data_IF_735802673601
#
_entry.id   IF_735802673601
#
_cell.length_a   1.000
_cell.length_b   1.000
_cell.length_c   1.000
_cell.angle_alpha   90.00
_cell.angle_beta   90.00
_cell.angle_gamma   90.00
#
_symmetry.space_group_name_H-M   'P 1'
#
loop_
_entity.id
_entity.type
_entity.pdbx_description
1 polymer ?
#
# COMPACT_ATOMS: atom_id res chain seq x y z
N UNK A 1 1.96 27.10 -6.86
CA UNK A 1 2.47 25.81 -6.72
C UNK A 1 2.37 24.77 -7.90
N UNK A 2 3.35 23.83 -8.24
CA UNK A 2 2.99 22.98 -9.23
C UNK A 2 1.56 22.07 -9.11
N UNK A 3 0.84 22.34 -9.80
CA UNK A 3 -0.33 21.64 -10.30
C UNK A 3 -0.43 20.57 -11.10
N UNK A 4 -0.40 19.88 -10.90
CA UNK A 4 -0.51 18.80 -12.49
C UNK A 4 -1.62 18.53 -12.64
N UNK A 5 -1.63 18.14 -14.17
CA UNK A 5 -2.72 17.71 -14.60
C UNK A 5 -3.83 16.46 -14.05
N UNK A 6 -5.18 16.55 -14.22
CA UNK A 6 -5.56 15.46 -13.18
C UNK A 6 -5.55 14.38 -13.39
N UNK A 7 -5.71 14.09 -15.41
CA UNK A 7 -5.26 13.02 -15.82
C UNK A 7 -3.53 12.30 -15.37
N UNK A 8 -2.44 13.00 -15.24
CA UNK A 8 -1.25 12.92 -14.79
C UNK A 8 -1.11 12.43 -13.31
N UNK A 9 -2.18 13.43 -13.09
CA UNK A 9 -2.04 12.76 -10.91
C UNK A 9 -2.72 11.45 -10.77
N UNK A 10 -3.76 10.99 -11.65
CA UNK A 10 -4.47 10.14 -11.68
C UNK A 10 -3.50 9.01 -12.32
N UNK A 11 -2.74 8.88 -13.28
CA UNK A 11 -1.59 8.01 -13.60
C UNK A 11 -0.25 7.77 -12.31
N UNK A 12 -0.02 8.80 -11.75
CA UNK A 12 1.15 8.88 -11.01
C UNK A 12 0.50 8.30 -9.88
N UNK A 13 -0.53 8.09 -9.52
CA UNK A 13 -0.89 7.29 -8.00
C UNK A 13 0.11 5.47 -8.53
N UNK A 14 -0.34 4.99 -10.21
CA UNK A 14 0.34 3.54 -10.02
C UNK A 14 1.56 3.77 -9.53
N UNK A 15 2.15 4.92 -10.12
CA UNK A 15 3.70 4.94 -9.96
C UNK A 15 4.12 5.17 -8.16
N UNK A 16 3.47 5.44 -7.31
CA UNK A 16 3.51 5.94 -6.06
C UNK A 16 3.38 4.47 -5.53
N UNK A 17 2.24 3.97 -5.80
CA UNK A 17 2.22 2.94 -4.99
C UNK A 17 2.77 1.51 -5.26
N UNK A 18 3.48 1.51 -7.20
CA UNK A 18 4.59 1.10 -7.06
C UNK A 18 5.65 0.93 -6.58
N UNK A 19 6.39 2.02 -5.70
CA UNK A 19 7.30 2.59 -5.08
C UNK A 19 7.05 1.83 -3.88
N UNK A 20 5.69 2.08 -2.82
CA UNK A 20 5.25 1.17 -1.80
C UNK A 20 5.61 0.07 -2.15
N UNK A 21 4.87 -0.88 -3.09
CA UNK A 21 5.05 -2.40 -3.22
C UNK A 21 6.73 -2.43 -3.18
N UNK A 22 7.42 -1.65 -3.67
CA UNK A 22 8.86 -2.13 -4.48
C UNK A 22 9.44 -2.07 -2.42
N UNK A 23 9.41 -1.15 -2.03
CA UNK A 23 9.63 -0.81 -0.54
C UNK A 23 9.26 -2.42 0.44
N UNK A 24 8.07 -3.01 -0.03
CA UNK A 24 7.46 -4.01 0.89
C UNK A 24 8.11 -5.19 0.45
N UNK A 25 8.59 -5.45 -0.82
CA UNK A 25 9.14 -6.61 -2.05
C UNK A 25 10.44 -6.55 -1.05
N UNK A 26 11.21 -5.28 -1.04
CA UNK A 26 12.65 -5.70 -1.06
C UNK A 26 12.88 -5.71 0.60
N UNK A 27 12.60 -5.52 1.43
CA UNK A 27 12.29 -5.50 2.78
C UNK A 27 11.60 -6.91 3.51
N UNK A 28 10.48 -7.63 3.00
CA UNK A 28 9.50 -8.66 3.32
C UNK A 28 10.27 -9.59 4.30
N UNK A 29 11.27 -10.13 3.14
CA UNK A 29 11.99 -11.53 3.38
C UNK A 29 13.15 -11.14 4.55
N UNK A 30 14.05 -10.22 4.56
CA UNK A 30 15.04 -9.35 5.70
C UNK A 30 14.17 -9.73 6.90
N UNK A 31 13.30 -8.64 7.21
CA UNK A 31 12.44 -8.34 7.50
C UNK A 31 11.56 -9.96 8.81
N UNK A 32 11.69 -10.62 8.07
CA UNK A 32 10.23 -12.13 8.39
C UNK A 32 11.31 -12.71 9.14
N UNK A 33 12.94 -12.80 8.87
CA UNK A 33 13.81 -13.32 9.34
C UNK A 33 14.43 -12.94 10.88
N UNK A 34 14.64 -11.53 10.93
CA UNK A 34 14.43 -10.55 12.02
C UNK A 34 13.82 -10.23 12.90
N UNK A 35 12.61 -10.38 12.44
CA UNK A 35 11.31 -10.22 13.72
C UNK A 35 11.05 -11.49 14.43
N UNK A 36 10.92 -12.68 13.80
CA UNK A 36 10.89 -14.08 14.57
C UNK A 36 10.88 -14.47 15.81
N UNK A 37 12.36 -13.92 16.33
CA UNK A 37 13.26 -14.29 17.49
C UNK A 37 12.03 -13.26 19.03
N UNK A 38 11.89 -12.25 17.49
CA UNK A 38 10.84 -10.97 18.84
C UNK A 38 9.78 -11.27 18.97
N UNK A 39 9.06 -11.85 18.36
CA UNK A 39 7.59 -12.09 18.08
C UNK A 39 7.93 -13.48 18.88
N UNK A 40 8.71 -14.22 18.75
CA UNK A 40 8.52 -15.81 19.81
C UNK A 40 8.92 -15.10 21.22
N UNK A 41 9.44 -14.07 21.40
CA UNK A 41 9.32 -13.85 22.67
C UNK A 41 8.80 -12.88 23.17
N UNK A 42 7.85 -12.09 22.59
CA UNK A 42 6.33 -11.39 22.83
C UNK A 42 5.41 -11.96 23.60
N UNK A 43 5.33 -13.69 23.53
CA UNK A 43 4.29 -14.32 23.78
C UNK A 43 2.93 -14.12 22.93
N UNK A 44 2.67 -13.22 22.34
CA UNK A 44 1.49 -12.50 21.76
C UNK A 44 0.75 -13.42 20.42
N UNK A 45 -0.60 -13.82 20.58
CA UNK A 45 -1.22 -14.03 19.70
C UNK A 45 -1.58 -13.66 18.07
N UNK A 46 -1.56 -12.24 18.61
CA UNK A 46 -1.75 -11.45 17.06
C UNK A 46 -0.14 -11.10 16.94
N UNK A 47 0.61 -10.84 17.12
CA UNK A 47 2.17 -11.06 17.10
C UNK A 47 1.96 -11.92 15.66
N UNK A 48 2.25 -12.79 16.58
CA UNK A 48 2.19 -14.56 15.56
C UNK A 48 1.28 -14.16 14.30
N UNK A 49 0.71 -13.87 14.61
CA UNK A 49 -0.64 -14.22 12.98
C UNK A 49 0.38 -13.02 12.43
N UNK A 50 0.26 -12.01 12.77
CA UNK A 50 0.98 -11.06 11.88
C UNK A 50 2.36 -11.26 11.30
N UNK A 51 3.43 -12.15 12.33
CA UNK A 51 4.61 -12.42 11.71
C UNK A 51 4.44 -13.44 10.77
N UNK A 52 2.96 -14.23 11.01
CA UNK A 52 3.23 -15.70 9.81
C UNK A 52 2.57 -15.33 8.35
N UNK A 53 1.72 -13.90 8.58
CA UNK A 53 1.50 -13.10 7.41
C UNK A 53 2.17 -12.67 6.56
N UNK A 54 3.54 -11.54 7.15
CA UNK A 54 4.59 -11.45 6.22
C UNK A 54 5.54 -12.75 6.52
N UNK A 55 5.66 -13.39 6.75
CA UNK A 55 7.35 -15.12 6.78
C UNK A 55 6.33 -15.58 4.96
N UNK A 56 7.19 -14.97 4.52
CA UNK A 56 6.89 -15.07 2.80
C UNK A 56 8.11 -14.70 2.21
N UNK A 57 8.95 -15.57 1.41
CA UNK A 57 10.04 -14.89 0.54
C UNK A 57 9.76 -13.68 -0.27
N UNK A 58 10.80 -12.96 -0.52
CA UNK A 58 10.57 -11.44 -1.78
C UNK A 58 9.85 -12.13 -3.05
N UNK A 59 9.93 -13.54 -3.92
CA UNK A 59 9.47 -13.78 -4.80
C UNK A 59 8.16 -14.25 -4.72
N UNK A 60 8.05 -14.56 -3.96
CA UNK A 60 6.35 -15.31 -3.44
C UNK A 60 5.34 -13.95 -3.28
N UNK A 61 6.02 -12.96 -2.59
CA UNK A 61 5.21 -11.44 -2.47
C UNK A 61 5.28 -10.90 -3.66
N UNK A 62 6.23 -10.96 -4.44
CA UNK A 62 6.20 -10.34 -5.76
C UNK A 62 5.12 -10.45 -6.41
N UNK A 63 5.06 -11.79 -6.85
CA UNK A 63 4.06 -12.99 -7.71
C UNK A 63 2.65 -12.16 -7.04
N UNK A 64 1.90 -11.88 -5.87
CA UNK A 64 0.70 -11.01 -5.33
C UNK A 64 0.66 -10.04 -5.92
N UNK A 65 1.80 -9.39 -5.48
CA UNK A 65 2.03 -7.90 -6.12
C UNK A 65 1.70 -7.67 -7.67
N UNK A 66 2.39 -8.59 -8.11
CA UNK A 66 1.61 -8.31 -9.58
C UNK A 66 0.25 -8.04 -9.95
N UNK A 67 -0.65 -8.99 -9.59
CA UNK A 67 -2.20 -9.41 -9.31
C UNK A 67 -3.00 -7.99 -8.46
N UNK A 68 -2.12 -6.97 -7.85
CA UNK A 68 -2.31 -6.16 -7.09
C UNK A 68 -2.09 -5.23 -8.14
N UNK A 69 -1.39 -4.77 -8.85
CA UNK A 69 -1.08 -4.06 -10.14
C UNK A 69 -1.76 -4.04 -10.93
N UNK A 70 -1.84 -5.40 -11.50
CA UNK A 70 -2.67 -5.44 -12.71
C UNK A 70 -4.11 -4.90 -12.13
N UNK A 71 -4.67 -5.01 -11.13
CA UNK A 71 -5.93 -4.63 -10.25
C UNK A 71 -6.13 -2.92 -10.47
N UNK A 72 -5.17 -2.58 -10.03
CA UNK A 72 -5.01 -1.16 -9.45
C UNK A 72 -4.68 -0.12 -10.82
N UNK A 73 -3.89 -1.27 -11.47
CA UNK A 73 -3.85 -0.28 -13.18
C UNK A 73 -4.71 -0.61 -13.44
N UNK A 74 -5.58 -1.64 -13.57
CA UNK A 74 -7.27 -1.33 -14.51
C UNK A 74 -7.95 -0.26 -13.75
N UNK A 75 -8.02 -0.04 -12.46
CA UNK A 75 -9.04 0.41 -11.56
C UNK A 75 -8.44 2.03 -12.15
N UNK A 76 -7.20 2.17 -12.34
CA UNK A 76 -6.82 3.62 -12.64
C UNK A 76 -7.09 3.85 -13.93
N UNK A 77 -6.96 3.09 -14.98
CA UNK A 77 -7.01 3.17 -16.16
C UNK A 77 -8.61 3.29 -16.47
N UNK A 78 -9.30 2.91 -15.60
CA UNK A 78 -10.87 2.90 -16.06
C UNK A 78 -11.53 4.05 -15.08
N UNK A 79 -10.73 5.04 -14.56
CA UNK A 79 -11.14 6.31 -13.72
C UNK A 79 -10.48 7.25 -14.77
N UNK A 80 -9.70 7.15 -16.03
CA UNK A 80 -8.48 7.94 -16.99
C UNK A 80 -9.86 7.89 -17.77
N UNK A 81 -10.28 6.48 -18.09
CA UNK A 81 -11.16 6.74 -19.55
C UNK A 81 -12.59 7.51 -19.38
N UNK A 82 -12.93 7.04 -18.11
CA UNK A 82 -14.04 7.37 -17.72
C UNK A 82 -14.41 8.62 -16.30
N UNK A 83 -13.30 10.19 -17.00
CA UNK A 83 -12.77 10.87 -16.36
C UNK A 83 -14.03 11.60 -15.70
N UNK A 84 -15.42 11.96 -16.33
CA UNK A 84 -16.63 12.77 -15.73
C UNK A 84 -17.73 11.85 -15.59
N UNK A 85 -17.58 11.00 -15.10
CA UNK A 85 -18.14 9.32 -15.39
C UNK A 85 -18.28 9.31 -13.01
N UNK A 86 -19.60 9.23 -12.95
CA UNK A 86 -19.88 9.24 -11.41
C UNK A 86 -19.39 7.82 -10.77
N UNK A 87 -19.90 6.86 -11.81
CA UNK A 87 -19.39 5.33 -11.23
C UNK A 87 -18.04 4.95 -11.77
N UNK A 88 -17.31 6.01 -11.90
CA UNK A 88 -15.59 5.43 -12.04
C UNK A 88 -15.33 6.47 -11.05
N UNK A 89 -15.32 7.41 -10.55
CA UNK A 89 -15.16 8.75 -9.59
C UNK A 89 -15.52 7.19 -8.01
N UNK A 90 -16.76 6.51 -8.11
CA UNK A 90 -16.93 5.97 -7.11
C UNK A 90 -15.88 4.55 -6.83
N UNK A 91 -16.03 4.42 -8.12
CA UNK A 91 -15.26 2.84 -8.10
C UNK A 91 -13.51 3.29 -7.40
N UNK A 92 -12.69 4.05 -8.01
CA UNK A 92 -11.42 4.72 -7.75
C UNK A 92 -11.67 5.83 -6.07
N UNK A 93 -12.60 6.51 -6.19
CA UNK A 93 -12.58 6.59 -4.58
C UNK A 93 -12.49 5.65 -3.27
N UNK A 94 -13.58 4.37 -4.07
CA UNK A 94 -13.58 3.74 -2.62
C UNK A 94 -12.19 2.78 -2.69
N UNK A 95 -11.04 2.62 -3.58
CA UNK A 95 -10.06 1.39 -4.06
C UNK A 95 -9.01 2.71 -3.02
N UNK A 96 -9.03 3.97 -3.52
CA UNK A 96 -8.05 5.32 -2.55
C UNK A 96 -8.42 4.87 -1.16
N UNK A 97 -9.60 4.61 -0.65
CA UNK A 97 -9.97 4.93 0.65
C UNK A 97 -9.49 3.24 1.06
N UNK A 98 -9.41 1.91 0.38
CA UNK A 98 -9.18 0.30 0.90
C UNK A 98 -7.41 1.33 0.99
N UNK A 99 -6.57 1.76 0.00
CA UNK A 99 -5.48 1.94 0.17
C UNK A 99 -5.01 2.72 1.33
N UNK A 100 -6.17 4.11 1.90
CA UNK A 100 -5.48 4.35 2.92
C UNK A 100 -5.27 3.28 4.08
N UNK A 101 -6.74 2.59 4.32
CA UNK A 101 -6.65 1.15 5.51
C UNK A 101 -6.01 0.69 5.46
N UNK A 102 -5.21 0.26 4.29
CA UNK A 102 -4.18 -0.54 3.90
C UNK A 102 -2.60 0.36 4.50
N UNK A 103 -2.49 1.51 4.35
CA UNK A 103 -1.44 1.74 5.24
C UNK A 103 -1.70 2.45 6.64
N UNK A 104 -2.67 2.38 6.94
CA UNK A 104 -3.22 2.15 8.81
C UNK A 104 -2.43 0.79 9.48
N UNK A 105 -2.69 0.22 8.36
CA UNK A 105 -2.70 -1.68 8.75
C UNK A 105 -1.06 -1.53 9.40
N UNK A 106 -0.13 -0.69 8.13
CA UNK A 106 1.29 -0.85 8.57
C UNK A 106 1.33 -0.31 9.55
N UNK A 107 1.04 0.84 10.05
CA UNK A 107 1.31 1.52 11.56
C UNK A 107 0.78 1.04 12.21
N UNK A 108 -0.47 0.22 12.34
CA UNK A 108 -0.84 -0.71 13.32
C UNK A 108 -0.17 -1.79 13.83
N UNK A 109 0.37 -2.39 12.73
CA UNK A 109 1.16 -3.56 12.49
C UNK A 109 2.64 -3.18 13.57
N UNK A 110 3.29 -2.20 12.99
CA UNK A 110 4.51 -1.86 13.86
C UNK A 110 4.62 -1.48 15.06
N UNK A 111 3.11 -0.65 15.54
CA UNK A 111 2.99 -0.70 17.07
C UNK A 111 2.98 -2.23 17.86
N UNK A 112 2.11 -2.76 17.31
CA UNK A 112 1.97 -3.84 17.83
C UNK A 112 3.33 -4.71 18.03
N UNK A 113 3.91 -4.94 17.04
CA UNK A 113 5.07 -5.88 16.70
C UNK A 113 6.47 -4.47 17.82
N UNK A 114 6.46 -3.46 17.69
CA UNK A 114 7.39 -2.67 18.26
C UNK A 114 8.57 -2.57 17.30
N UNK A 115 8.72 -2.99 15.81
CA UNK A 115 9.30 -3.05 15.09
C UNK A 115 9.01 -2.31 13.80
N UNK A 116 9.41 -1.60 13.05
CA UNK A 116 9.48 -1.63 11.42
C UNK A 116 8.56 -2.51 11.09
N UNK A 117 7.64 -2.33 10.09
CA UNK A 117 6.92 -3.23 9.40
C UNK A 117 7.16 -2.87 7.87
N UNK A 118 7.36 -4.25 6.57
CA UNK A 118 7.45 -3.44 5.32
C UNK A 118 6.66 -2.92 5.09
N UNK A 119 6.43 -1.73 3.94
CA UNK A 119 6.05 -0.60 3.44
C UNK A 119 5.56 0.42 4.92
N UNK A 120 6.00 0.61 5.46
CA UNK A 120 5.72 1.61 6.48
C UNK A 120 5.97 2.92 6.17
N UNK A 121 7.18 2.69 5.62
CA UNK A 121 7.87 4.27 5.60
C UNK A 121 7.58 4.97 3.81
N UNK A 122 6.87 4.43 3.05
CA UNK A 122 6.13 4.62 1.86
C UNK A 122 4.96 4.76 1.76
N UNK A 123 4.32 4.25 3.16
CA UNK A 123 2.91 4.33 3.23
C UNK A 123 2.64 6.00 4.10
N UNK A 124 3.46 6.09 5.27
CA UNK A 124 3.00 7.29 5.95
C UNK A 124 4.00 8.93 5.04
N UNK A 125 5.02 8.48 4.20
CA UNK A 125 5.51 10.15 3.82
C UNK A 125 5.21 9.64 2.14
N UNK A 126 5.24 8.68 1.85
CA UNK A 126 4.44 9.05 0.33
C UNK A 126 3.36 9.00 -0.05
N UNK A 127 2.76 7.29 0.25
CA UNK A 127 0.96 7.17 -0.62
C UNK A 127 -0.06 7.57 0.35
N UNK A 128 -0.11 7.44 1.48
CA UNK A 128 -0.94 8.57 2.05
C UNK A 128 -1.20 10.46 2.06
N UNK A 129 0.07 11.20 2.27
CA UNK A 129 0.26 12.72 1.85
C UNK A 129 -0.35 12.30 0.11
N UNK A 130 0.01 11.40 -0.42
CA UNK A 130 -0.33 11.19 -2.09
C UNK A 130 -2.09 11.41 -2.01
N UNK A 131 -2.24 10.04 -1.62
CA UNK A 131 -3.80 9.79 -1.68
C UNK A 131 -4.64 10.92 -1.37
N UNK A 132 -4.31 11.46 -0.12
CA UNK A 132 -5.31 12.72 0.42
C UNK A 132 -5.14 13.99 -0.76
N UNK A 133 -4.02 14.16 -1.54
CA UNK A 133 -3.64 15.23 -2.35
C UNK A 133 -4.67 14.48 -3.17
N UNK A 134 -4.67 13.57 -4.15
CA UNK A 134 -5.28 13.10 -5.64
C UNK A 134 -7.52 12.99 -4.80
N UNK A 135 -7.26 12.34 -3.72
CA UNK A 135 -9.00 12.68 -3.40
C UNK A 135 -9.24 13.83 -2.90
N UNK A 136 -8.43 15.30 -2.49
CA UNK A 136 -8.98 16.18 -2.76
C UNK A 136 -9.38 17.35 -3.83
N UNK A 137 -8.77 16.49 -4.83
CA UNK A 137 -8.54 17.04 -6.68
C UNK A 137 -9.75 15.91 -7.08
N UNK A 138 -10.75 14.90 -6.72
CA UNK A 138 -11.61 14.58 -7.34
C UNK A 138 -13.18 14.33 -7.14
N UNK A 139 -13.12 14.61 -5.09
CA UNK A 139 -14.19 15.31 -4.75
C UNK A 139 -14.31 17.00 -4.81
#
# INVERSE_FOLDING_TARGET
MLQLELHNAIWLFVVVFMLHDFEEIITVEHWAKRTESLVRNKNSKLAVMIWKFWNVNSYSFAKRDVFIFLTMSMITFLKVQYIDSTWSAVLFIGFLLFVLIHNIVHILQTIVLQTYTPGLYTSIFLVTPYVIYLLNRIV
#
